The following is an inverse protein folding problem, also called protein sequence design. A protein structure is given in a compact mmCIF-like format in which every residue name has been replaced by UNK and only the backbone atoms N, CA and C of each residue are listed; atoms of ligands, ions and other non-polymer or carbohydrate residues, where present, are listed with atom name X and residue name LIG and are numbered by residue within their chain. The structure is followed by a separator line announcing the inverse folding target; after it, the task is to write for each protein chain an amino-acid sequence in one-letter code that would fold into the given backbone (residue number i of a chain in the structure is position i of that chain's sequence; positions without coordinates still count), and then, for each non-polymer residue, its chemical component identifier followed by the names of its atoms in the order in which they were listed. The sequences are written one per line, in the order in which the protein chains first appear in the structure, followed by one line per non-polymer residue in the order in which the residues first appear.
data_IF_173967600190
#
_entry.id   IF_173967600190
#
_cell.length_a   1.000
_cell.length_b   1.000
_cell.length_c   1.000
_cell.angle_alpha   90.00
_cell.angle_beta   90.00
_cell.angle_gamma   90.00
#
_symmetry.space_group_name_H-M   'P 1'
#
loop_
_entity.id
_entity.type
_entity.pdbx_description
1 polymer ?
#
# COMPACT_ATOMS: atom_id res chain seq x y z
N UNK A 1 4.26 -11.21 -10.04
CA UNK A 1 4.43 -10.65 -9.19
C UNK A 1 4.29 -9.32 -10.41
N UNK A 2 3.54 -7.84 -9.37
CA UNK A 2 3.54 -7.05 -10.38
C UNK A 2 5.12 -6.13 -10.45
N UNK A 3 5.77 -5.33 -11.52
CA UNK A 3 6.55 -4.54 -11.70
C UNK A 3 6.58 -3.35 -10.87
N UNK A 4 7.12 -3.33 -10.26
CA UNK A 4 7.05 -1.61 -9.43
C UNK A 4 8.56 -1.15 -10.17
N UNK A 5 9.30 -1.77 -11.09
CA UNK A 5 10.69 -1.08 -11.65
C UNK A 5 10.96 0.23 -11.48
N UNK A 6 9.78 1.28 -12.03
CA UNK A 6 9.97 2.41 -11.93
C UNK A 6 9.75 3.07 -11.27
N UNK A 7 9.86 2.53 -9.74
CA UNK A 7 9.92 3.50 -8.75
C UNK A 7 11.32 3.63 -8.39
N UNK A 8 12.28 3.84 -8.32
CA UNK A 8 13.38 4.41 -8.31
C UNK A 8 14.05 4.42 -7.28
N UNK A 9 13.51 4.51 -5.83
CA UNK A 9 14.22 5.01 -4.58
C UNK A 9 13.75 3.25 -4.32
N UNK A 10 14.51 2.56 -4.03
CA UNK A 10 14.31 0.96 -3.87
C UNK A 10 13.44 0.35 -2.40
N UNK A 11 13.84 0.83 -1.34
CA UNK A 11 13.41 0.90 -0.20
C UNK A 11 11.84 1.37 -0.27
N UNK A 12 11.11 2.32 -1.21
CA UNK A 12 9.95 2.90 -1.22
C UNK A 12 9.18 1.48 -2.03
N UNK A 13 10.23 1.11 -3.07
CA UNK A 13 9.66 -0.37 -4.17
C UNK A 13 9.33 -1.30 -3.77
N UNK A 14 10.12 -1.66 -2.61
CA UNK A 14 10.18 -2.66 -1.46
C UNK A 14 8.45 -2.59 -0.77
N UNK A 15 8.70 -1.51 -0.07
CA UNK A 15 8.00 -1.38 0.56
C UNK A 15 5.95 -1.26 -0.09
N UNK A 16 6.14 -0.78 -1.05
CA UNK A 16 4.98 -0.91 -2.28
C UNK A 16 4.45 -2.04 -2.80
N UNK A 17 5.20 -3.21 -2.90
CA UNK A 17 5.13 -4.32 -3.95
C UNK A 17 4.99 -5.43 -3.02
N UNK A 18 5.25 -5.04 -1.45
CA UNK A 18 4.86 -6.17 -0.22
C UNK A 18 3.68 -6.04 0.07
N UNK A 19 3.60 -4.35 0.47
CA UNK A 19 1.95 -4.07 0.52
C UNK A 19 0.84 -4.27 -0.39
N UNK A 20 1.36 -3.94 -1.66
CA UNK A 20 0.10 -4.67 -3.07
C UNK A 20 -0.24 -6.10 -2.81
N UNK A 21 0.95 -6.53 -2.71
CA UNK A 21 1.01 -8.29 -2.64
C UNK A 21 0.01 -8.58 -1.71
N UNK A 22 0.13 -7.97 -0.29
CA UNK A 22 -0.58 -8.16 1.31
C UNK A 22 -1.95 -7.64 0.90
N UNK A 23 -2.14 -6.36 0.14
CA UNK A 23 -4.13 -5.96 -0.18
C UNK A 23 -4.29 -6.86 -1.36
N UNK A 24 -4.22 -6.99 -2.71
CA UNK A 24 -3.76 -8.02 -3.73
C UNK A 24 -4.42 -9.96 -2.55
N UNK A 25 -3.75 -10.44 -2.12
CA UNK A 25 -4.10 -11.48 -1.12
C UNK A 25 -5.19 -11.47 -0.22
N UNK A 26 -5.44 -10.35 0.01
CA UNK A 26 -6.22 -10.53 1.14
C UNK A 26 -7.58 -9.98 0.49
N UNK A 27 -7.73 -9.27 -1.06
CA UNK A 27 -8.87 -8.93 -1.96
C UNK A 27 -9.43 -7.52 -1.46
N UNK A 28 -8.31 -7.12 -0.30
CA UNK A 28 -9.05 -5.51 -0.33
C UNK A 28 -8.61 -4.40 -1.09
N UNK A 29 -8.52 -4.36 -2.12
CA UNK A 29 -8.29 -3.33 -3.63
C UNK A 29 -9.25 -2.31 -3.92
N UNK A 30 -10.83 -3.47 -3.28
CA UNK A 30 -11.98 -2.64 -3.84
C UNK A 30 -12.50 -1.91 -2.48
N UNK A 31 -12.16 -2.76 -1.27
CA UNK A 31 -12.12 -1.78 0.25
C UNK A 31 -11.17 -0.37 0.05
N UNK A 32 -10.17 -0.96 -0.61
CA UNK A 32 -9.18 0.89 -0.62
C UNK A 32 -9.43 1.55 -1.49
N UNK A 33 -9.99 1.43 -2.09
CA UNK A 33 -10.55 2.05 -3.31
C UNK A 33 -11.39 3.24 -2.67
N UNK A 34 -12.64 3.06 -1.91
CA UNK A 34 -13.46 3.70 -1.11
C UNK A 34 -13.04 4.03 0.53
N UNK A 35 -12.06 3.43 0.81
CA UNK A 35 -12.07 3.68 1.97
C UNK A 35 -10.97 5.18 2.43
N UNK A 36 -11.87 5.67 3.22
CA UNK A 36 -11.33 7.17 3.79
C UNK A 36 -10.89 7.15 5.05
N UNK A 37 -9.51 7.20 5.74
CA UNK A 37 -8.90 7.19 7.27
C UNK A 37 -9.95 8.18 7.34
N UNK A 38 -10.90 7.63 8.56
CA UNK A 38 -11.32 8.70 9.60
C UNK A 38 -10.82 9.72 10.34
N UNK A 39 -11.58 11.17 10.10
CA UNK A 39 -11.20 11.96 10.72
C UNK A 39 -9.76 13.35 10.69
N UNK A 40 -9.24 12.70 9.95
CA UNK A 40 -7.76 13.35 9.37
C UNK A 40 -6.34 12.74 9.88
N UNK A 41 -7.33 11.64 10.30
CA UNK A 41 -5.78 11.16 11.54
C UNK A 41 -4.83 10.07 10.28
N UNK A 42 -4.97 9.41 9.02
CA UNK A 42 -4.55 9.09 8.02
C UNK A 42 -4.64 7.43 7.90
N UNK A 43 -3.55 6.99 7.55
CA UNK A 43 -3.52 5.21 7.58
C UNK A 43 -2.83 4.92 8.50
N UNK A 44 -1.78 5.82 9.53
CA UNK A 44 -0.53 5.68 10.37
C UNK A 44 -1.67 5.53 11.92
N UNK A 45 -2.64 6.10 12.03
CA UNK A 45 -3.33 6.43 13.36
C UNK A 45 -4.97 5.16 12.76
N UNK A 46 -5.31 4.91 11.95
CA UNK A 46 -6.71 4.24 11.65
C UNK A 46 -6.62 2.92 12.62
N UNK A 47 -7.97 2.47 13.40
CA UNK A 47 -7.88 1.75 13.90
C UNK A 47 -8.85 0.54 13.06
N UNK A 48 -9.19 1.12 11.59
CA UNK A 48 -10.35 -0.27 10.80
C UNK A 48 -9.72 -1.30 10.86
N UNK A 49 -10.17 -2.87 10.86
CA UNK A 49 -9.76 -3.97 11.00
C UNK A 49 -9.13 -4.49 9.79
N UNK A 50 -9.28 -3.84 8.66
CA UNK A 50 -8.55 -4.47 7.76
C UNK A 50 -7.48 -3.59 7.40
N UNK A 51 -7.02 -2.30 7.94
CA UNK A 51 -5.62 -1.84 8.54
C UNK A 51 -4.93 -3.14 9.20
N UNK A 52 -5.30 -3.35 10.33
CA UNK A 52 -4.72 -4.38 10.77
C UNK A 52 -4.05 -5.79 10.03
N UNK A 53 -5.61 -6.34 8.97
CA UNK A 53 -4.87 -7.71 8.16
C UNK A 53 -4.02 -7.03 7.07
N UNK A 54 -4.06 -5.58 6.98
CA UNK A 54 -3.06 -5.72 5.88
C UNK A 54 -1.26 -5.38 6.50
N UNK A 55 -1.30 -4.90 7.59
CA UNK A 55 0.07 -4.66 8.47
C UNK A 55 0.11 -6.10 8.42
N UNK A 56 -0.19 -7.11 9.31
CA UNK A 56 -0.40 -8.31 9.66
C UNK A 56 0.06 -9.42 8.45
N UNK A 57 -0.62 -8.87 7.57
CA UNK A 57 -0.20 -10.18 6.34
C UNK A 57 0.99 -9.03 5.63
N UNK A 58 1.42 -8.04 5.65
CA UNK A 58 2.91 -7.60 5.13
C UNK A 58 4.06 -8.41 6.13
N UNK A 59 4.08 -8.37 7.16
CA UNK A 59 4.82 -8.70 7.67
C UNK A 59 4.82 -10.23 7.59
N UNK A 60 3.99 -10.88 7.57
CA UNK A 60 3.74 -12.64 7.32
C UNK A 60 4.55 -12.69 6.03
N UNK A 61 4.42 -12.11 5.07
CA UNK A 61 5.34 -12.86 3.60
C UNK A 61 6.88 -12.69 3.93
N UNK A 62 7.37 -13.22 2.88
CA UNK A 62 8.75 -13.42 2.57
C UNK A 62 9.77 -12.65 2.86
N UNK A 63 10.87 -12.43 3.53
CA UNK A 63 11.67 -11.39 3.97
C UNK A 63 10.75 -10.16 3.55
N UNK A 64 9.77 -10.03 4.72
CA UNK A 64 9.25 -8.34 4.86
C UNK A 64 10.18 -7.28 5.19
N UNK A 65 10.04 -5.88 4.13
CA UNK A 65 11.02 -4.90 4.27
C UNK A 65 11.21 -4.29 5.90
N UNK A 66 10.15 -4.48 6.22
CA UNK A 66 9.84 -3.91 7.60
C UNK A 66 8.91 -2.62 7.80
N UNK A 67 7.73 -2.29 8.19
CA UNK A 67 7.31 -0.97 8.21
C UNK A 67 7.22 -0.20 9.83
N UNK A 68 7.67 1.28 9.32
CA UNK A 68 7.13 1.80 10.67
C UNK A 68 5.66 2.24 10.55
N UNK A 69 4.91 3.29 11.15
CA UNK A 69 4.01 3.82 11.55
C UNK A 69 4.25 4.68 9.81
N UNK A 70 5.01 5.79 10.31
CA UNK A 70 5.21 7.01 8.54
C UNK A 70 5.27 5.97 7.27
N UNK A 71 5.77 4.78 7.45
CA UNK A 71 6.12 4.39 6.26
C UNK A 71 4.90 3.10 5.49
N UNK A 72 4.36 2.64 6.74
CA UNK A 72 3.31 2.38 6.11
C UNK A 72 1.98 3.24 5.74
N UNK A 73 1.70 4.31 6.70
CA UNK A 73 0.89 5.52 5.65
C UNK A 73 1.02 5.62 4.10
N UNK A 74 2.62 6.08 4.03
CA UNK A 74 3.22 6.57 2.74
C UNK A 74 2.71 5.17 1.65
N UNK A 75 3.09 4.06 2.21
CA UNK A 75 2.73 2.86 1.59
C UNK A 75 1.21 2.65 1.52
N UNK A 76 0.17 2.89 2.11
CA UNK A 76 -1.14 2.87 1.93
C UNK A 76 -1.66 3.99 0.95
N UNK A 77 -1.10 5.08 0.62
CA UNK A 77 -1.56 6.35 -0.13
C UNK A 77 -1.19 5.73 -1.45
N UNK A 78 -0.06 5.47 -1.98
CA UNK A 78 0.35 4.32 -2.78
C UNK A 78 -0.60 3.05 -3.32
N UNK A 79 -0.92 1.98 -2.28
CA UNK A 79 -1.81 1.33 -3.07
C UNK A 79 -2.95 2.00 -2.75
N UNK A 80 -4.09 2.69 -2.26
CA UNK A 80 -5.35 4.07 -2.56
C UNK A 80 -5.02 4.09 -4.05
N UNK A 81 -3.91 4.94 -4.62
CA UNK A 81 -3.53 5.52 -6.04
C UNK A 81 -4.12 5.02 -6.59
N UNK A 82 -3.10 3.45 -6.58
CA UNK A 82 -3.05 2.32 -7.46
C UNK A 82 -4.84 1.66 -7.34
N UNK A 83 -5.23 1.51 -5.96
CA UNK A 83 -6.75 1.07 -6.32
C UNK A 83 -8.36 1.74 -6.84
N UNK A 84 -7.40 3.32 -6.96
CA UNK A 84 -8.71 4.10 -7.50
C UNK A 84 -8.62 4.33 -8.67
N UNK A 85 -7.35 4.24 -9.45
CA UNK A 85 -6.63 4.79 -10.76
C UNK A 85 -5.71 3.63 -11.78
N UNK A 86 -5.93 2.54 -11.09
CA UNK A 86 -5.41 1.67 -11.53
C UNK A 86 -3.61 1.75 -11.50
N UNK A 87 -2.98 0.62 -11.93
CA UNK A 87 -1.12 0.58 -12.15
C UNK A 87 -0.97 1.32 -13.31
N UNK A 88 -1.62 1.67 -14.16
CA UNK A 88 -1.04 1.98 -15.90
C UNK A 88 -0.86 3.33 -15.45
N UNK A 89 -2.07 4.02 -14.70
CA UNK A 89 -2.56 5.41 -13.92
C UNK A 89 -1.00 5.45 -13.30
N UNK A 90 -0.76 5.38 -12.40
CA UNK A 90 0.09 5.12 -11.19
C UNK A 90 1.70 5.23 -11.54
N UNK A 91 1.87 4.28 -12.80
CA UNK A 91 2.84 4.47 -13.54
C UNK A 91 3.81 5.56 -14.41
N UNK A 92 2.41 6.22 -15.06
CA UNK A 92 2.23 7.40 -15.57
C UNK A 92 2.24 8.69 -14.75
N UNK A 93 1.91 8.64 -13.95
CA UNK A 93 2.19 9.57 -12.29
C UNK A 93 3.36 10.01 -11.56
N UNK A 94 4.06 8.58 -11.39
CA UNK A 94 4.84 8.27 -10.45
C UNK A 94 6.13 9.27 -11.44
N UNK A 95 6.40 8.88 -12.43
CA UNK A 95 7.32 10.11 -13.81
C UNK A 95 6.89 11.34 -14.35
N UNK A 96 5.69 12.12 -13.28
CA UNK A 96 5.64 12.88 -14.21
C UNK A 96 5.68 14.44 -12.88
#
# INVERSE_FOLDING_TARGET
MTDFSFIRDEHTRYLVANGYTAVTQLELLGWLKDFTPNGNNGFMFSSDPNIYKIIGRMESLPNPPGHSGSSFAITMRHLEHIAKHGLDKYKADYHS
#
